data_IF_554763807166
#
_entry.id   IF_554763807166
#
_cell.length_a   1.000
_cell.length_b   1.000
_cell.length_c   1.000
_cell.angle_alpha   90.00
_cell.angle_beta   90.00
_cell.angle_gamma   90.00
#
_symmetry.space_group_name_H-M   'P 1'
#
loop_
_entity.id
_entity.type
_entity.pdbx_description
1 polymer ?
#
# COMPACT_ATOMS: atom_id res chain seq x y z
N UNK A 1 1.26 8.09 -13.76
CA UNK A 1 1.67 7.88 -12.57
C UNK A 1 0.40 6.60 -11.89
N UNK A 2 -0.53 6.22 -12.53
CA UNK A 2 -1.62 4.83 -12.38
C UNK A 2 -0.91 3.93 -12.58
N UNK A 3 0.21 3.41 -13.05
CA UNK A 3 0.59 2.10 -12.64
C UNK A 3 1.54 1.21 -11.78
N UNK A 4 2.23 2.29 -11.32
CA UNK A 4 2.77 2.00 -9.83
C UNK A 4 1.76 1.72 -8.62
N UNK A 5 0.71 2.92 -8.83
CA UNK A 5 -0.24 2.36 -7.79
C UNK A 5 -1.25 1.32 -8.06
N UNK A 6 -1.31 1.06 -9.17
CA UNK A 6 -2.02 -0.52 -9.54
C UNK A 6 -1.09 -1.90 -9.18
N UNK A 7 -0.06 -1.36 -9.35
CA UNK A 7 1.10 -2.77 -9.00
C UNK A 7 1.21 -2.63 -7.49
N UNK A 8 1.10 -1.42 -6.58
CA UNK A 8 0.61 -1.50 -4.90
C UNK A 8 -0.36 -2.10 -4.62
N UNK A 9 -1.46 -1.58 -5.51
CA UNK A 9 -2.95 -2.40 -5.23
C UNK A 9 -2.43 -3.99 -5.33
N UNK A 10 -2.01 -4.48 -6.69
CA UNK A 10 -1.71 -5.99 -7.33
C UNK A 10 -1.39 -6.39 -6.19
N UNK A 11 0.34 -6.02 -5.63
CA UNK A 11 1.03 -6.67 -4.52
C UNK A 11 0.32 -6.87 -2.89
N UNK A 12 -0.47 -5.61 -2.85
CA UNK A 12 -1.19 -5.55 -1.81
C UNK A 12 -2.32 -6.88 -1.33
N UNK A 13 -2.98 -7.33 -2.42
CA UNK A 13 -4.31 -8.69 -2.55
C UNK A 13 -3.25 -9.46 -3.01
N UNK A 14 -2.33 -10.02 -3.73
CA UNK A 14 -1.39 -10.94 -3.58
C UNK A 14 -0.34 -11.56 -2.17
N UNK A 15 -0.07 -10.71 -1.70
CA UNK A 15 0.69 -11.12 -0.64
C UNK A 15 -0.21 -10.52 1.12
N UNK A 16 -1.64 -10.68 1.28
CA UNK A 16 -1.83 -10.29 2.50
C UNK A 16 -3.24 -10.99 2.48
N UNK A 17 -3.86 -11.78 3.09
CA UNK A 17 -4.97 -12.30 3.58
C UNK A 17 -6.03 -11.22 3.18
N UNK A 18 -7.41 -11.29 3.06
CA UNK A 18 -8.23 -10.51 3.34
C UNK A 18 -8.26 -10.13 4.97
N UNK A 19 -7.95 -10.98 5.86
CA UNK A 19 -7.72 -10.95 7.47
C UNK A 19 -7.46 -9.64 7.88
N UNK A 20 -5.79 -9.47 7.11
CA UNK A 20 -4.88 -8.52 7.43
C UNK A 20 -4.89 -7.68 7.08
N UNK A 21 -6.10 -7.09 6.38
CA UNK A 21 -6.31 -5.74 5.84
C UNK A 21 -6.72 -4.99 6.82
N UNK A 22 -5.82 -4.77 7.69
CA UNK A 22 -5.89 -3.51 8.75
C UNK A 22 -5.13 -2.67 8.39
N UNK A 23 -5.87 -1.53 9.23
CA UNK A 23 -4.48 -0.33 9.12
C UNK A 23 -3.57 -0.09 9.53
N UNK A 24 -3.32 -1.04 10.40
CA UNK A 24 -1.49 -1.39 11.22
C UNK A 24 -1.15 -1.99 9.70
N UNK A 25 -1.62 -3.08 9.35
CA UNK A 25 -1.01 -4.21 8.08
C UNK A 25 -1.16 -3.23 6.77
N UNK A 26 -1.56 -2.27 6.52
CA UNK A 26 -1.19 -1.02 5.30
C UNK A 26 -0.18 -0.28 5.77
N UNK A 27 -0.06 0.09 7.31
CA UNK A 27 0.70 0.55 7.29
C UNK A 27 2.42 0.12 7.21
N UNK A 28 2.97 -0.90 7.89
CA UNK A 28 3.57 -2.02 7.30
C UNK A 28 3.95 -2.14 6.11
N UNK A 29 3.06 -2.70 5.33
CA UNK A 29 2.94 -2.89 3.46
C UNK A 29 3.70 -1.74 2.93
N UNK A 30 3.27 -0.01 3.65
CA UNK A 30 3.55 0.87 3.04
C UNK A 30 5.35 1.29 3.25
N UNK A 31 5.38 0.56 4.20
CA UNK A 31 7.20 0.34 4.37
C UNK A 31 7.71 -0.55 3.84
N UNK A 32 7.47 -1.32 3.69
CA UNK A 32 7.96 -2.45 2.49
C UNK A 32 8.27 -1.74 1.33
N UNK A 33 6.79 -1.63 0.80
CA UNK A 33 7.26 -0.74 -0.50
C UNK A 33 8.35 0.49 -0.61
N UNK A 34 7.93 1.18 0.36
CA UNK A 34 9.18 1.95 0.83
C UNK A 34 10.78 1.34 -0.05
N UNK A 35 10.78 0.66 1.35
CA UNK A 35 12.19 -0.32 0.92
C UNK A 35 12.21 -1.11 -0.19
N UNK A 36 11.63 -1.59 -1.00
CA UNK A 36 11.33 -2.30 -2.32
C UNK A 36 11.35 -1.27 -3.21
N UNK A 37 11.69 -0.24 -3.07
CA UNK A 37 11.61 0.61 -3.99
C UNK A 37 10.01 0.91 -4.98
N UNK A 38 9.33 0.09 -4.56
CA UNK A 38 7.49 0.46 -5.11
C UNK A 38 7.03 2.28 -4.30
N UNK A 39 8.15 2.88 -4.41
CA UNK A 39 7.46 4.30 -4.02
C UNK A 39 6.51 4.96 -5.06
N UNK A 40 5.57 5.51 -5.17
CA UNK A 40 4.46 6.38 -4.86
C UNK A 40 4.72 7.52 -5.30
N UNK A 41 5.65 8.26 -4.63
CA UNK A 41 6.05 9.58 -4.21
C UNK A 41 7.55 9.57 -4.06
N UNK A 42 8.10 10.99 -3.38
CA UNK A 42 9.60 11.21 -3.34
C UNK A 42 9.66 11.45 -1.62
N UNK A 43 8.38 11.75 -1.50
CA UNK A 43 8.14 12.15 0.38
C UNK A 43 7.77 10.43 0.60
N UNK A 44 7.97 10.17 1.89
CA UNK A 44 7.67 9.41 2.47
C UNK A 44 6.06 9.36 3.04
N UNK A 45 6.01 10.56 3.35
CA UNK A 45 4.65 10.81 4.06
C UNK A 45 3.13 11.28 2.66
N UNK A 46 4.01 11.93 1.90
CA UNK A 46 2.88 11.35 0.75
C UNK A 46 2.79 10.07 0.50
N UNK A 47 3.89 9.37 -0.05
CA UNK A 47 4.28 7.49 -0.39
C UNK A 47 3.02 6.89 0.24
N UNK A 48 3.02 7.38 1.58
CA UNK A 48 2.01 6.41 2.60
C UNK A 48 0.54 6.72 2.47
N UNK A 49 0.25 8.35 2.00
CA UNK A 49 -1.27 8.33 2.27
C UNK A 49 -1.41 8.03 1.11
N UNK A 50 -0.59 7.97 -0.34
CA UNK A 50 -1.01 7.30 -1.48
C UNK A 50 -1.01 5.97 -1.16
N UNK A 51 -0.42 5.14 -0.80
CA UNK A 51 -0.31 3.67 -0.45
C UNK A 51 -1.91 3.25 0.08
N UNK A 52 -2.00 4.01 1.19
CA UNK A 52 -3.28 4.02 1.72
C UNK A 52 -4.51 4.51 1.07
N UNK A 53 -4.69 5.27 0.27
CA UNK A 53 -5.51 5.62 -0.80
C UNK A 53 -5.77 4.37 -1.76
N UNK A 54 -4.84 3.49 -1.82
CA UNK A 54 -4.83 2.86 -2.69
C UNK A 54 -5.77 1.14 -2.40
N UNK A 55 -5.34 1.11 -1.02
CA UNK A 55 -5.53 -0.27 -0.36
C UNK A 55 -6.88 -0.02 0.58
N UNK A 56 -7.48 1.40 0.45
CA UNK A 56 -8.40 2.10 1.53
C UNK A 56 -10.01 0.87 1.37
N UNK A 57 -10.14 0.72 0.23
CA UNK A 57 -11.52 0.01 -0.11
C UNK A 57 -11.34 -1.75 0.26
N UNK A 58 -9.84 -1.93 0.56
CA UNK A 58 -10.02 -3.76 0.92
C UNK A 58 -9.45 -3.13 2.44
N UNK A 59 -9.34 -2.21 3.12
CA UNK A 59 -9.64 -2.78 4.58
C UNK A 59 -10.65 -2.84 5.17
N UNK A 60 -10.75 -3.72 6.52
CA UNK A 60 -11.61 -4.42 7.18
C UNK A 60 -12.04 -2.92 8.05
N UNK A 61 -13.01 -2.38 8.62
CA UNK A 61 -13.38 -1.17 9.62
C UNK A 61 -12.83 -2.15 11.32
#
# INVERSE_FOLDING_TARGET
MNHKRQAAQTRWLDTRQPAQHTGNEGLLFSDECWAGGLRLAASPSVHYELVMAAIRRTLIN
#
